data_IF_304135000693
#
_entry.id   IF_304135000693
#
_cell.length_a   1.000
_cell.length_b   1.000
_cell.length_c   1.000
_cell.angle_alpha   90.00
_cell.angle_beta   90.00
_cell.angle_gamma   90.00
#
_symmetry.space_group_name_H-M   'P 1'
#
loop_
_entity.id
_entity.type
_entity.pdbx_description
1 polymer ?
#
# COMPACT_ATOMS: atom_id res chain seq x y z
N UNK A 1 6.63 4.64 15.47
CA UNK A 1 5.91 4.17 14.57
C UNK A 1 4.56 5.41 14.43
N UNK A 2 3.72 5.71 15.08
CA UNK A 2 2.97 6.46 15.52
C UNK A 2 3.65 7.76 14.54
N UNK A 3 4.63 8.42 15.29
CA UNK A 3 5.49 9.59 15.17
C UNK A 3 5.02 9.93 13.70
N UNK A 4 6.07 9.11 12.86
CA UNK A 4 6.71 9.11 11.51
C UNK A 4 4.88 9.05 10.73
N UNK A 5 3.97 8.72 10.89
CA UNK A 5 2.84 8.79 10.34
C UNK A 5 1.74 10.05 10.87
N UNK A 6 1.76 10.42 12.00
CA UNK A 6 1.23 11.68 12.55
C UNK A 6 1.91 13.19 11.69
N UNK A 7 2.98 12.83 11.25
CA UNK A 7 3.47 13.76 10.81
C UNK A 7 2.98 13.73 9.09
N UNK A 8 2.72 13.10 8.78
CA UNK A 8 1.85 13.03 7.13
C UNK A 8 0.77 14.25 7.21
N UNK A 9 0.02 14.47 8.34
CA UNK A 9 -1.15 15.26 8.61
C UNK A 9 -0.98 17.04 7.75
N UNK A 10 -1.69 17.32 6.79
CA UNK A 10 -1.25 17.81 5.75
C UNK A 10 -0.07 18.02 5.04
N UNK A 11 0.29 17.31 4.65
CA UNK A 11 1.31 17.04 4.00
C UNK A 11 1.45 16.68 2.71
N UNK A 12 2.14 16.37 1.61
CA UNK A 12 1.81 15.79 0.40
C UNK A 12 2.62 14.48 0.54
N UNK A 13 1.50 13.10 0.01
CA UNK A 13 2.06 11.90 -0.45
C UNK A 13 2.24 11.59 -1.38
N UNK A 14 3.36 11.18 -2.28
CA UNK A 14 3.28 10.98 -3.64
C UNK A 14 3.49 9.87 -4.05
N UNK A 15 2.57 9.10 -5.26
CA UNK A 15 2.57 7.53 -5.22
C UNK A 15 3.56 7.66 -6.85
N UNK A 16 4.90 6.25 -6.27
CA UNK A 16 5.35 6.25 -7.03
C UNK A 16 5.05 4.53 -7.34
N UNK A 17 4.88 4.34 -8.61
CA UNK A 17 3.79 2.98 -8.97
C UNK A 17 4.16 3.27 -11.03
N UNK A 18 4.16 1.76 -11.26
CA UNK A 18 4.53 1.87 -12.68
C UNK A 18 3.99 -0.09 -12.84
N UNK A 19 3.14 -0.21 -13.60
CA UNK A 19 2.73 -1.42 -13.88
C UNK A 19 3.84 -2.43 -14.95
N UNK A 20 3.63 -3.63 -14.62
CA UNK A 20 5.24 -4.42 -15.82
C UNK A 20 4.80 -3.80 -17.40
N UNK A 21 3.41 -3.16 -17.76
CA UNK A 21 2.95 -2.97 -19.23
C UNK A 21 3.66 -1.32 -19.27
N UNK A 22 3.77 -0.81 -18.41
CA UNK A 22 4.63 0.95 -18.41
C UNK A 22 5.49 1.54 -18.73
N UNK A 23 5.89 2.16 -19.62
CA UNK A 23 7.26 2.51 -19.78
C UNK A 23 8.48 2.81 -18.46
N UNK A 24 8.08 3.12 -17.51
CA UNK A 24 8.59 3.45 -16.32
C UNK A 24 9.08 2.29 -15.60
N UNK A 25 8.39 1.15 -15.54
CA UNK A 25 8.26 -0.07 -15.00
C UNK A 25 9.60 -0.57 -14.71
N UNK A 26 10.19 -0.22 -13.52
CA UNK A 26 11.47 -0.55 -13.35
C UNK A 26 11.82 -0.01 -11.36
N UNK A 27 11.97 -1.23 -10.37
CA UNK A 27 12.42 -0.23 -9.05
C UNK A 27 13.34 0.88 -9.03
N UNK A 28 14.41 0.30 -10.22
CA UNK A 28 15.66 1.63 -9.97
C UNK A 28 14.66 3.01 -10.02
N UNK A 29 13.50 2.90 -11.23
CA UNK A 29 13.44 4.20 -11.59
C UNK A 29 12.31 4.75 -10.46
N UNK A 30 11.81 3.89 -10.26
CA UNK A 30 10.76 3.90 -8.81
C UNK A 30 11.52 5.03 -7.35
N UNK A 31 12.83 4.40 -7.20
CA UNK A 31 13.62 4.83 -6.35
C UNK A 31 13.55 5.98 -6.35
N UNK A 32 14.09 6.27 -7.91
CA UNK A 32 14.69 7.44 -8.04
C UNK A 32 13.42 8.71 -8.42
N UNK A 33 11.93 8.15 -8.52
CA UNK A 33 10.62 9.18 -8.46
C UNK A 33 10.68 9.59 -7.12
N UNK A 34 10.87 8.40 -6.20
CA UNK A 34 10.90 8.90 -4.66
C UNK A 34 11.60 9.74 -4.22
N UNK A 35 13.05 10.11 -4.66
CA UNK A 35 14.20 10.96 -4.26
C UNK A 35 13.85 11.95 -4.63
N UNK A 36 13.45 12.63 -6.31
CA UNK A 36 12.70 13.60 -6.86
C UNK A 36 11.39 14.01 -6.09
N UNK A 37 10.61 13.29 -5.96
CA UNK A 37 9.30 13.41 -5.13
C UNK A 37 9.69 13.68 -3.90
N UNK A 38 10.79 13.76 -2.97
CA UNK A 38 11.16 14.32 -1.69
C UNK A 38 11.96 15.82 -1.66
N UNK A 39 12.52 15.65 -3.21
CA UNK A 39 13.22 16.97 -3.02
C UNK A 39 12.23 18.00 -3.78
N UNK A 40 10.98 17.74 -4.54
CA UNK A 40 9.97 18.20 -4.41
C UNK A 40 8.92 19.11 -3.62
N UNK A 41 9.11 18.10 -2.14
CA UNK A 41 8.99 18.51 -0.74
C UNK A 41 7.70 17.43 -0.81
N UNK A 42 7.70 16.31 -0.92
CA UNK A 42 7.20 15.11 -0.35
C UNK A 42 7.51 14.83 1.09
N UNK A 43 6.44 14.01 1.88
CA UNK A 43 6.71 13.71 3.22
C UNK A 43 6.03 11.91 3.58
N UNK A 44 6.15 12.06 2.21
CA UNK A 44 5.68 9.97 2.11
C UNK A 44 5.30 9.46 0.98
N UNK A 45 5.58 8.44 0.69
CA UNK A 45 5.93 7.81 -0.50
C UNK A 45 4.89 6.59 -0.47
N UNK A 46 3.78 6.57 -1.69
CA UNK A 46 2.93 5.43 -2.11
C UNK A 46 3.74 4.33 -2.96
N UNK A 47 3.82 3.09 -2.59
CA UNK A 47 4.53 2.32 -3.76
C UNK A 47 3.98 0.83 -3.08
N UNK A 48 4.09 0.41 -5.17
CA UNK A 48 3.47 -1.18 -5.24
C UNK A 48 4.62 -2.06 -5.05
N UNK A 49 4.30 -3.69 -4.78
CA UNK A 49 5.64 -4.41 -4.61
C UNK A 49 6.66 -4.22 -3.22
N UNK A 50 6.74 -5.83 -2.82
CA UNK A 50 8.47 -5.30 -1.68
C UNK A 50 9.57 -4.75 -2.75
N UNK A 51 10.04 -4.97 -3.99
CA UNK A 51 10.93 -4.51 -4.71
C UNK A 51 11.43 -3.75 -5.18
N UNK A 52 10.03 -2.51 -5.21
CA UNK A 52 9.86 -1.24 -5.09
C UNK A 52 10.01 -0.80 -3.82
N UNK A 53 9.59 -0.95 -2.86
CA UNK A 53 9.78 -0.44 -1.83
C UNK A 53 11.25 -0.67 -1.13
N UNK A 54 11.53 -1.98 -1.22
CA UNK A 54 12.97 -1.84 -0.86
C UNK A 54 13.92 -0.74 -1.72
N UNK A 55 14.04 -0.43 -2.93
CA UNK A 55 14.06 -0.12 -3.84
C UNK A 55 14.35 1.39 -3.16
N UNK A 56 12.72 2.19 -3.22
CA UNK A 56 12.81 3.28 -2.22
C UNK A 56 13.55 4.01 -1.13
N UNK A 57 13.43 2.96 -0.32
CA UNK A 57 13.75 2.77 1.04
C UNK A 57 15.51 2.90 1.23
N UNK A 58 16.27 2.63 -0.03
CA UNK A 58 17.72 2.80 -0.06
C UNK A 58 17.68 4.47 -0.71
N UNK A 59 16.62 4.87 -1.27
CA UNK A 59 17.20 6.13 -1.81
C UNK A 59 16.17 7.55 -0.66
N UNK A 60 15.48 7.14 0.66
CA UNK A 60 14.58 8.25 0.94
C UNK A 60 14.53 7.66 2.50
N UNK A 61 14.42 8.20 3.36
CA UNK A 61 13.66 8.25 4.70
C UNK A 61 12.45 9.08 4.66
N UNK A 62 11.56 8.74 4.12
CA UNK A 62 10.12 9.01 4.01
C UNK A 62 9.25 7.81 4.70
N UNK A 63 7.99 8.16 5.47
CA UNK A 63 7.14 6.78 5.39
C UNK A 63 6.70 6.52 4.30
N UNK A 64 6.43 5.08 4.04
CA UNK A 64 6.18 4.33 2.79
C UNK A 64 4.71 3.38 3.46
N UNK A 65 3.80 3.91 1.86
CA UNK A 65 1.87 3.24 2.36
C UNK A 65 2.91 2.09 1.33
N UNK A 66 2.60 1.16 1.42
CA UNK A 66 2.96 -0.30 0.26
C UNK A 66 1.60 -0.87 0.48
N UNK A 67 1.55 -1.22 -1.37
CA UNK A 67 0.51 -2.07 -1.53
C UNK A 67 1.34 -3.32 -2.43
N UNK A 68 0.53 -4.22 -2.87
CA UNK A 68 0.88 -4.88 -3.81
C UNK A 68 -0.63 -5.01 -4.60
N UNK A 69 -0.25 -4.77 -6.03
CA UNK A 69 -0.94 -4.96 -7.06
C UNK A 69 -1.35 -6.51 -7.73
N UNK A 70 -2.22 -7.16 -7.69
CA UNK A 70 -2.29 -8.63 -8.28
C UNK A 70 -3.98 -8.64 -8.86
N UNK A 71 -4.06 -8.89 -9.68
CA UNK A 71 -5.36 -9.90 -10.38
C UNK A 71 -5.66 -11.15 -9.80
N UNK A 72 -7.18 -11.03 -9.99
CA UNK A 72 -7.17 -12.76 -9.78
C UNK A 72 -8.59 -12.75 -10.16
N UNK A 73 -8.72 -13.70 -10.91
CA UNK A 73 -9.90 -14.40 -12.07
C UNK A 73 -11.20 -14.20 -11.20
N UNK A 74 -11.33 -14.78 -10.07
CA UNK A 74 -12.93 -14.73 -9.24
C UNK A 74 -13.15 -13.17 -8.42
N UNK A 75 -12.43 -11.77 -8.58
CA UNK A 75 -12.19 -11.08 -7.56
C UNK A 75 -12.11 -9.94 -8.64
N UNK A 76 -12.75 -8.85 -8.44
CA UNK A 76 -12.22 -7.54 -8.55
C UNK A 76 -11.53 -6.70 -7.79
N UNK A 77 -11.04 -7.11 -6.52
CA UNK A 77 -10.26 -6.66 -5.94
C UNK A 77 -8.70 -7.01 -5.76
N UNK A 78 -8.08 -5.99 -6.63
CA UNK A 78 -6.51 -6.15 -6.98
C UNK A 78 -5.33 -4.97 -6.03
N UNK A 79 -5.88 -4.21 -5.17
CA UNK A 79 -5.34 -3.71 -4.00
C UNK A 79 -4.82 -4.82 -3.16
N UNK A 80 -3.36 -5.03 -2.87
CA UNK A 80 -3.63 -6.00 -1.57
C UNK A 80 -4.48 -6.71 -1.04
N UNK A 81 -4.93 -8.03 -1.99
CA UNK A 81 -6.20 -8.94 -2.21
C UNK A 81 -6.41 -9.73 -1.24
N UNK A 82 -5.12 -10.29 -0.86
CA UNK A 82 -5.30 -11.37 -0.03
C UNK A 82 -3.94 -11.52 1.01
N UNK A 83 -4.28 -12.33 1.86
CA UNK A 83 -2.74 -12.53 3.08
C UNK A 83 -1.51 -12.78 2.31
N UNK A 84 -1.85 -13.49 0.90
CA UNK A 84 0.02 -13.95 0.86
C UNK A 84 0.26 -11.91 -0.10
N UNK A 85 -0.16 -10.85 -0.47
CA UNK A 85 0.18 -9.72 -0.71
C UNK A 85 0.31 -9.37 0.68
N UNK A 86 -0.41 -9.56 1.69
CA UNK A 86 -0.01 -8.94 3.03
C UNK A 86 1.49 -9.59 3.29
N UNK A 87 1.89 -10.78 3.61
CA UNK A 87 2.77 -11.30 4.02
C UNK A 87 4.10 -10.83 2.79
N UNK A 88 3.79 -10.59 1.69
CA UNK A 88 4.78 -10.28 1.02
C UNK A 88 5.24 -8.70 1.13
N UNK A 89 4.28 -8.49 1.63
CA UNK A 89 4.83 -6.57 2.39
C UNK A 89 5.50 -6.31 3.56
N UNK A 90 4.96 -7.75 4.28
CA UNK A 90 5.36 -7.85 6.04
C UNK A 90 7.11 -8.33 5.50
N UNK A 91 7.41 -8.71 4.67
CA UNK A 91 9.17 -8.42 4.44
C UNK A 91 9.90 -7.41 4.39
N UNK A 92 9.41 -6.60 3.87
CA UNK A 92 10.10 -5.28 3.65
C UNK A 92 9.42 -4.11 4.51
N UNK A 93 8.81 -4.13 5.50
CA UNK A 93 7.86 -3.81 6.71
C UNK A 93 7.53 -2.11 6.40
N UNK A 94 6.74 -1.91 5.35
CA UNK A 94 6.10 -0.52 4.90
C UNK A 94 5.59 0.22 6.62
N UNK A 95 5.59 1.38 6.49
CA UNK A 95 4.83 1.84 7.61
C UNK A 95 3.18 2.08 8.03
N UNK A 96 2.54 2.11 6.97
CA UNK A 96 1.40 1.45 6.09
C UNK A 96 1.28 0.83 5.31
N UNK A 97 0.44 -0.25 5.89
CA UNK A 97 -0.30 -1.37 4.61
C UNK A 97 -1.51 -0.88 3.86
N UNK A 98 -1.77 -0.41 2.68
CA UNK A 98 -3.10 -0.18 2.23
C UNK A 98 -4.31 -1.62 1.44
N UNK A 99 -5.11 -1.35 1.52
CA UNK A 99 -5.59 -2.46 0.94
C UNK A 99 -7.55 -1.83 0.42
N UNK A 100 -7.69 -2.65 -0.80
CA UNK A 100 -9.46 -2.71 -0.98
C UNK A 100 -9.99 -2.49 0.17
N UNK A 101 -10.82 -1.39 0.68
CA UNK A 101 -11.80 -1.45 1.68
C UNK A 101 -13.51 -1.32 1.09
N UNK A 102 -13.41 -1.74 -0.24
CA UNK A 102 -14.79 -1.39 -0.73
C UNK A 102 -15.63 -2.79 -0.53
N UNK A 103 -16.97 -2.89 -1.03
CA UNK A 103 -17.86 -3.54 -0.82
C UNK A 103 -17.73 -5.12 -1.29
N UNK A 104 -16.54 -4.80 -2.58
CA UNK A 104 -16.57 -5.87 -3.39
C UNK A 104 -15.68 -7.10 -2.59
N UNK A 105 -16.49 -8.74 -3.00
CA UNK A 105 -15.91 -9.76 -2.23
C UNK A 105 -14.04 -9.77 -3.24
N UNK A 106 -13.56 -10.30 -1.94
CA UNK A 106 -11.94 -10.54 -2.39
C UNK A 106 -12.31 -12.00 -2.99
N UNK A 107 -10.86 -12.44 -3.38
CA UNK A 107 -10.38 -13.76 -3.77
C UNK A 107 -11.43 -14.46 -2.71
N UNK A 108 -11.31 -15.89 -3.53
CA UNK A 108 -12.29 -16.78 -2.68
C UNK A 108 -13.45 -16.30 -2.33
N UNK A 109 -14.11 -15.58 -2.71
CA UNK A 109 -15.33 -14.50 -1.91
C UNK A 109 -15.55 -14.24 -0.25
N UNK A 110 -14.18 -13.83 0.11
CA UNK A 110 -13.66 -13.46 1.06
C UNK A 110 -14.36 -11.86 1.76
N UNK A 111 -14.84 -11.86 2.58
CA UNK A 111 -15.45 -10.29 2.82
C UNK A 111 -14.48 -9.46 3.26
N UNK A 112 -14.40 -8.39 2.99
CA UNK A 112 -13.51 -7.21 4.02
C UNK A 112 -13.37 -7.78 5.48
N UNK A 113 -14.74 -7.63 6.17
CA UNK A 113 -14.34 -7.73 8.08
C UNK A 113 -13.68 -9.15 8.02
N UNK A 114 -13.86 -10.07 7.28
CA UNK A 114 -13.15 -11.65 7.71
C UNK A 114 -12.02 -11.17 7.25
N UNK A 115 -11.33 -11.09 6.11
CA UNK A 115 -9.85 -10.68 5.59
C UNK A 115 -9.36 -9.61 6.71
N UNK A 116 -10.20 -8.32 7.08
CA UNK A 116 -9.39 -7.70 7.92
C UNK A 116 -9.31 -8.07 9.52
N UNK A 117 -10.07 -9.38 10.16
CA UNK A 117 -9.91 -9.46 11.30
C UNK A 117 -8.71 -10.45 11.09
N UNK A 118 -8.49 -11.43 10.09
CA UNK A 118 -7.43 -12.12 10.21
C UNK A 118 -5.93 -11.77 10.08
N UNK A 119 -6.00 -10.36 9.25
CA UNK A 119 -4.83 -9.32 9.49
C UNK A 119 -4.43 -8.69 10.61
N UNK A 120 -5.01 -8.48 11.80
CA UNK A 120 -5.37 -7.63 12.34
C UNK A 120 -4.78 -8.94 13.66
N UNK A 121 -5.62 -9.99 13.70
CA UNK A 121 -5.07 -11.17 14.33
C UNK A 121 -3.94 -10.99 14.41
N UNK A 122 -2.99 -11.35 13.00
CA UNK A 122 -1.67 -11.50 12.88
C UNK A 122 -0.82 -10.64 13.04
N UNK A 123 -1.19 -9.74 12.73
CA UNK A 123 -0.35 -8.35 12.64
C UNK A 123 -1.14 -7.09 13.42
N UNK A 124 -0.78 -7.09 14.67
CA UNK A 124 -1.93 -6.56 15.44
C UNK A 124 -1.06 -5.28 15.45
N UNK A 125 0.44 -4.76 15.21
CA UNK A 125 1.16 -3.89 15.46
C UNK A 125 0.96 -2.81 14.01
N UNK A 126 0.65 -3.77 12.99
CA UNK A 126 0.80 -2.82 11.52
C UNK A 126 0.00 -2.08 11.43
N UNK A 127 0.37 -0.77 10.86
CA UNK A 127 -0.93 0.66 10.24
C UNK A 127 -1.28 -0.26 9.14
N UNK A 128 -2.82 0.54 9.06
CA UNK A 128 -3.68 -0.20 7.42
C UNK A 128 -4.14 1.33 7.05
N UNK A 129 -4.48 1.52 5.68
CA UNK A 129 -5.44 2.13 5.03
C UNK A 129 -6.36 1.58 4.24
N UNK A 130 -6.87 2.17 3.94
CA UNK A 130 -8.42 1.92 3.90
C UNK A 130 -8.64 2.33 2.33
N UNK A 131 -8.66 1.80 1.31
CA UNK A 131 -8.95 2.36 0.11
C UNK A 131 -10.55 2.53 -0.56
N UNK A 132 -11.24 3.60 -0.32
CA UNK A 132 -12.20 3.05 -0.08
C UNK A 132 -12.95 3.97 -1.70
N UNK A 133 -14.27 3.38 -2.28
CA UNK A 133 -14.92 4.50 -3.75
C UNK A 133 -16.04 5.12 -3.11
N UNK A 134 -16.51 5.26 -1.90
CA UNK A 134 -17.49 5.62 -1.33
C UNK A 134 -17.94 6.27 -0.39
N UNK A 135 -18.25 6.96 0.31
CA UNK A 135 -18.36 7.59 1.77
C UNK A 135 -18.87 6.50 2.96
N UNK A 136 -20.02 5.44 1.91
CA UNK A 136 -20.57 4.65 2.91
C UNK A 136 -19.07 3.26 3.03
N UNK A 137 -18.26 2.97 2.50
CA UNK A 137 -17.48 2.30 2.48
C UNK A 137 -16.72 3.17 3.43
N UNK A 138 -16.02 4.45 3.49
CA UNK A 138 -15.70 4.86 4.42
C UNK A 138 -15.88 5.05 5.60
N UNK A 139 -17.42 5.07 6.18
CA UNK A 139 -17.77 4.76 7.34
C UNK A 139 -17.53 3.76 8.16
N UNK A 140 -17.85 2.37 7.24
CA UNK A 140 -17.70 0.93 7.51
C UNK A 140 -16.31 0.67 7.72
N UNK A 141 -15.04 0.82 7.09
CA UNK A 141 -14.07 0.58 6.97
C UNK A 141 -13.62 1.18 8.44
#
# INVERSE_FOLDING_TARGET
>A
MYQKVANLKGKLIVSCQALPNEPLHSSFIMGRMALAAKEGGARGIRANSKEDIKEIRSKVDLPIIGIVKRDYEDSAVYITPTMKEIEELMEVKPDIIAMDATISKRPSNQTLDEFFHEVKEKYPNQLWMADCSTIEEALHA
#
